data_IF_760129965075
#
_entry.id   IF_760129965075
#
_cell.length_a   1.000
_cell.length_b   1.000
_cell.length_c   1.000
_cell.angle_alpha   90.00
_cell.angle_beta   90.00
_cell.angle_gamma   90.00
#
_symmetry.space_group_name_H-M   'P 1'
#
loop_
_entity.id
_entity.type
_entity.pdbx_description
1 polymer ?
#
# COMPACT_ATOMS: atom_id res chain seq x y z
N UNK A 1 8.70 30.70 21.83
CA UNK A 1 9.24 29.65 21.20
C UNK A 1 8.52 28.20 21.26
N UNK A 2 7.48 27.87 20.33
CA UNK A 2 6.49 26.80 20.20
C UNK A 2 7.69 25.56 19.46
N UNK A 3 7.78 24.88 20.26
CA UNK A 3 8.50 23.15 19.68
C UNK A 3 7.73 22.67 19.06
N UNK A 4 6.82 22.97 18.11
CA UNK A 4 6.01 22.22 17.57
C UNK A 4 6.79 20.62 16.73
N UNK A 5 6.96 19.49 16.94
CA UNK A 5 6.91 18.08 16.71
C UNK A 5 6.22 18.49 15.43
N UNK A 6 7.75 17.97 14.63
CA UNK A 6 7.71 18.18 12.84
C UNK A 6 7.24 16.13 12.91
N UNK A 7 6.29 16.69 12.06
CA UNK A 7 5.28 15.55 11.71
C UNK A 7 6.31 14.97 10.47
N UNK A 8 6.72 13.72 10.13
CA UNK A 8 7.08 13.02 9.21
C UNK A 8 6.27 13.38 7.93
N UNK A 9 7.11 13.71 6.40
CA UNK A 9 6.39 14.24 5.59
C UNK A 9 5.86 12.55 4.85
N UNK A 10 5.22 13.26 4.35
CA UNK A 10 4.23 11.83 3.29
C UNK A 10 5.34 11.27 2.11
N UNK A 11 5.52 10.47 1.87
CA UNK A 11 6.93 9.92 0.59
C UNK A 11 6.69 9.90 -0.26
N UNK A 12 4.80 10.37 -1.17
CA UNK A 12 4.54 10.82 -1.95
C UNK A 12 4.48 12.02 -2.55
N UNK A 13 3.57 12.98 -1.94
CA UNK A 13 3.24 14.48 -1.75
C UNK A 13 4.43 15.37 -1.00
N UNK A 14 4.73 15.14 0.11
CA UNK A 14 6.06 15.74 0.97
C UNK A 14 4.85 16.64 2.05
N UNK A 15 3.58 16.08 2.08
CA UNK A 15 2.92 16.86 3.25
C UNK A 15 3.12 16.15 4.26
N UNK A 16 2.57 16.61 5.55
CA UNK A 16 3.06 16.41 7.01
C UNK A 16 1.89 15.42 7.41
N UNK A 17 2.46 14.12 7.46
CA UNK A 17 1.68 12.78 7.76
C UNK A 17 1.12 13.12 9.44
N UNK A 18 -0.58 13.41 9.27
CA UNK A 18 -0.98 13.63 10.19
C UNK A 18 -1.93 12.61 11.28
N UNK A 19 -2.16 11.68 10.45
CA UNK A 19 -2.99 10.63 10.67
C UNK A 19 -1.67 9.10 10.78
N UNK A 20 -2.18 8.29 11.87
CA UNK A 20 -0.91 7.00 11.20
C UNK A 20 -2.26 5.99 10.36
N UNK A 21 -1.27 5.10 9.77
CA UNK A 21 -2.27 3.98 9.37
C UNK A 21 -1.93 4.01 7.75
N UNK A 22 -1.56 4.65 6.82
CA UNK A 22 -0.73 4.78 5.80
C UNK A 22 0.76 4.02 5.57
N UNK A 23 0.99 3.03 5.93
CA UNK A 23 2.64 2.36 6.06
C UNK A 23 2.52 1.76 5.04
N UNK A 24 3.76 1.97 4.30
CA UNK A 24 4.60 0.58 3.75
C UNK A 24 5.66 0.40 3.52
N UNK A 25 5.71 -0.94 4.44
CA UNK A 25 7.20 -1.48 4.76
C UNK A 25 7.45 -2.10 3.10
N UNK A 26 8.88 -1.14 3.18
CA UNK A 26 10.04 -1.65 1.79
C UNK A 26 10.82 -2.79 2.12
N UNK A 27 11.63 -3.57 1.74
CA UNK A 27 13.01 -3.76 1.80
C UNK A 27 14.02 -3.08 2.57
N UNK A 28 14.27 -1.90 2.32
CA UNK A 28 14.88 -1.29 2.48
C UNK A 28 14.73 -0.49 4.00
N UNK A 29 13.31 -0.17 3.97
CA UNK A 29 12.87 1.69 4.98
C UNK A 29 11.28 1.30 4.84
N UNK A 30 10.43 1.69 6.00
CA UNK A 30 9.38 1.78 6.33
C UNK A 30 8.70 3.41 5.44
N UNK A 31 7.85 3.38 4.84
CA UNK A 31 7.53 4.62 3.89
C UNK A 31 6.04 4.98 4.64
N UNK A 32 6.15 6.39 4.78
CA UNK A 32 4.48 7.13 5.33
C UNK A 32 4.10 7.88 4.62
N UNK A 33 2.72 7.88 4.66
CA UNK A 33 2.03 8.13 3.69
C UNK A 33 1.06 9.27 4.48
N UNK A 34 0.65 10.53 3.80
CA UNK A 34 -0.43 11.77 4.57
C UNK A 34 -2.02 10.94 4.23
N UNK A 35 -2.49 9.74 3.74
CA UNK A 35 -3.79 9.25 3.18
C UNK A 35 -3.78 8.23 2.11
N UNK A 36 -4.40 7.06 2.31
CA UNK A 36 -4.61 5.84 1.41
C UNK A 36 -4.53 6.35 -0.05
N UNK A 37 -4.93 7.48 -0.66
CA UNK A 37 -4.68 8.39 -2.17
C UNK A 37 -3.08 7.80 -2.09
N UNK A 38 -2.40 8.71 -1.46
CA UNK A 38 -1.12 8.53 -1.65
C UNK A 38 -0.42 7.12 -1.40
N UNK A 39 -0.76 6.15 -0.95
CA UNK A 39 -0.11 4.71 -0.65
C UNK A 39 -0.65 4.29 -1.81
N UNK A 40 -2.37 4.04 -2.38
CA UNK A 40 -2.58 3.66 -3.38
C UNK A 40 -1.72 4.27 -4.82
N UNK A 41 -1.29 5.47 -4.88
CA UNK A 41 -0.84 5.96 -6.08
C UNK A 41 0.61 5.40 -6.16
N UNK A 42 1.39 5.20 -5.08
CA UNK A 42 2.58 4.87 -4.61
C UNK A 42 2.54 3.48 -4.70
N UNK A 43 1.71 2.35 -4.84
CA UNK A 43 1.86 1.07 -4.83
C UNK A 43 1.90 0.52 -6.44
N UNK A 44 0.56 1.43 -7.09
CA UNK A 44 0.17 1.33 -8.57
C UNK A 44 1.98 1.88 -9.30
N UNK A 45 2.75 2.58 -9.10
CA UNK A 45 3.80 2.91 -9.88
C UNK A 45 4.98 2.14 -9.11
N UNK A 46 4.92 1.69 -8.50
CA UNK A 46 5.97 0.53 -7.76
C UNK A 46 5.50 -0.84 -8.03
N UNK A 47 4.27 -1.32 -7.70
CA UNK A 47 4.24 -2.78 -8.32
C UNK A 47 4.62 -3.45 -9.98
N UNK A 48 4.88 -2.32 -10.43
CA UNK A 48 4.97 -2.85 -11.88
C UNK A 48 6.40 -3.36 -11.58
N UNK A 49 7.50 -3.18 -10.50
CA UNK A 49 8.92 -3.73 -10.03
C UNK A 49 8.88 -5.11 -9.39
N UNK A 50 7.37 -5.60 -8.84
CA UNK A 50 7.63 -6.39 -7.95
C UNK A 50 6.53 -7.74 -8.48
N UNK A 51 6.89 -8.95 -9.14
CA UNK A 51 5.74 -10.17 -9.27
C UNK A 51 5.08 -10.09 -10.92
N UNK A 52 5.90 -10.57 -11.85
CA UNK A 52 6.28 -12.12 -12.29
C UNK A 52 6.33 -12.79 -11.27
N UNK A 53 5.19 -12.63 -10.30
CA UNK A 53 4.72 -14.23 -9.75
C UNK A 53 3.38 -14.36 -10.34
N UNK A 54 4.06 -15.40 -11.18
CA UNK A 54 2.20 -16.15 -11.71
C UNK A 54 1.41 -16.66 -10.29
N UNK A 55 0.32 -16.03 -11.09
CA UNK A 55 -1.08 -16.19 -10.07
C UNK A 55 -1.10 -17.29 -10.92
N UNK A 56 -0.88 -18.82 -10.81
CA UNK A 56 -2.22 -19.68 -11.13
C UNK A 56 -3.41 -18.76 -10.62
N UNK A 57 -3.48 -19.05 -11.76
CA UNK A 57 -5.30 -19.19 -11.79
C UNK A 57 -5.91 -19.96 -11.26
N UNK A 58 -6.44 -19.43 -10.37
CA UNK A 58 -7.45 -20.11 -9.37
C UNK A 58 -8.59 -20.70 -10.09
N UNK A 59 -8.73 -21.96 -10.93
CA UNK A 59 -9.54 -22.13 -11.89
C UNK A 59 -10.98 -21.14 -10.95
N UNK A 60 -11.55 -20.80 -11.74
CA UNK A 60 -13.24 -19.97 -11.82
C UNK A 60 -13.54 -21.79 -11.55
N UNK A 61 -13.97 -22.15 -10.17
CA UNK A 61 -14.83 -23.66 -10.03
C UNK A 61 -16.31 -22.93 -9.95
N UNK A 62 -16.71 -23.42 -11.18
CA UNK A 62 -18.27 -22.74 -10.47
C UNK A 62 -19.23 -23.97 -9.76
N UNK A 63 -19.73 -23.50 -8.34
CA UNK A 63 -20.36 -24.35 -7.76
C UNK A 63 -21.01 -25.02 -8.79
N UNK A 64 -20.86 -26.32 -9.01
CA UNK A 64 -21.67 -27.16 -9.64
C UNK A 64 -22.18 -28.66 -8.69
N UNK A 65 -23.24 -28.08 -8.23
CA UNK A 65 -23.74 -29.31 -7.97
C UNK A 65 -23.48 -30.58 -7.26
N UNK A 66 -23.92 -30.81 -6.01
CA UNK A 66 -24.24 -31.94 -5.19
C UNK A 66 -25.67 -31.97 -4.13
N UNK A 67 -26.88 -32.11 -5.03
CA UNK A 67 -27.60 -33.41 -4.87
C UNK A 67 -27.18 -34.06 -3.40
N UNK A 68 -28.94 -33.55 -2.96
CA UNK A 68 -29.22 -34.76 -2.06
C UNK A 68 -30.87 -34.05 -1.96
#
# INVERSE_FOLDING_TARGET
>A
MSTEAKKPPCALCGQSVEIKGFTLDTPTKQLLFCCAGCLSIYQLLNENQSADANQPDDPITPPNKEVY
#
